data_IF_193117902461
#
_entry.id   IF_193117902461
#
_cell.length_a   1.000
_cell.length_b   1.000
_cell.length_c   1.000
_cell.angle_alpha   90.00
_cell.angle_beta   90.00
_cell.angle_gamma   90.00
#
_symmetry.space_group_name_H-M   'P 1'
#
loop_
_entity.id
_entity.type
_entity.pdbx_description
1 polymer ?
#
# COMPACT_ATOMS: atom_id res chain seq x y z
N UNK A 1 17.47 -5.01 6.79
CA UNK A 1 16.20 -5.11 7.53
C UNK A 1 16.14 -3.34 7.08
N UNK A 2 15.39 -3.42 6.77
CA UNK A 2 14.54 -2.42 5.54
C UNK A 2 13.28 -2.52 5.53
N UNK A 3 12.83 -2.95 4.46
CA UNK A 3 11.05 -3.02 4.55
C UNK A 3 10.05 -3.41 5.28
N UNK A 4 10.30 -4.47 6.29
CA UNK A 4 9.65 -4.19 7.50
C UNK A 4 9.59 -3.32 8.35
N UNK A 5 10.86 -2.21 8.79
CA UNK A 5 10.78 -1.23 9.52
C UNK A 5 9.90 -0.23 8.60
N UNK A 6 10.01 -0.10 7.22
CA UNK A 6 9.07 0.95 6.58
C UNK A 6 7.47 0.63 6.74
N UNK A 7 7.24 -0.99 6.73
CA UNK A 7 6.13 -1.57 7.50
C UNK A 7 5.52 -0.96 8.18
N UNK A 8 6.15 -1.32 9.14
CA UNK A 8 6.01 -0.90 10.72
C UNK A 8 6.08 0.56 10.86
N UNK A 9 6.67 1.60 9.88
CA UNK A 9 6.16 3.05 9.99
C UNK A 9 5.11 3.67 9.58
N UNK A 10 4.71 2.68 8.31
CA UNK A 10 3.54 3.02 7.69
C UNK A 10 2.20 2.64 8.72
N UNK A 11 2.33 1.59 9.33
CA UNK A 11 1.53 1.08 10.76
C UNK A 11 0.97 1.60 11.41
N UNK A 12 2.00 2.75 12.06
CA UNK A 12 2.40 3.35 13.12
C UNK A 12 1.97 5.02 12.91
N UNK A 13 1.68 5.80 11.64
CA UNK A 13 1.76 6.61 11.28
C UNK A 13 0.94 6.83 9.81
N UNK A 14 0.14 5.91 9.91
CA UNK A 14 -0.37 6.11 7.96
C UNK A 14 -0.53 7.38 7.06
N UNK A 15 -0.93 8.12 8.43
CA UNK A 15 -1.40 9.92 7.70
C UNK A 15 -0.28 10.37 6.77
N UNK A 16 0.94 10.04 7.56
CA UNK A 16 2.25 10.58 6.85
C UNK A 16 2.70 9.66 5.70
N UNK A 17 1.98 8.83 5.21
CA UNK A 17 2.06 8.40 3.99
C UNK A 17 0.71 8.32 2.68
N UNK A 18 0.58 9.77 2.54
CA UNK A 18 -0.27 10.31 1.24
C UNK A 18 -1.73 10.07 2.23
N UNK A 19 -1.66 9.95 3.43
CA UNK A 19 -2.76 10.42 4.09
C UNK A 19 -3.79 9.16 4.15
N UNK A 20 -2.98 8.17 4.07
CA UNK A 20 -3.79 6.38 4.25
C UNK A 20 -4.54 6.72 5.31
N UNK A 21 -5.74 6.29 5.22
CA UNK A 21 -6.94 5.75 6.49
C UNK A 21 -6.75 4.84 7.11
N UNK A 22 -6.59 3.88 6.50
CA UNK A 22 -6.89 2.26 6.99
C UNK A 22 -5.11 1.22 6.50
N UNK A 23 -4.91 0.99 7.24
CA UNK A 23 -4.11 -0.07 7.32
C UNK A 23 -4.17 -1.88 7.59
N UNK A 24 -5.61 -1.90 8.10
CA UNK A 24 -5.67 -3.12 8.20
C UNK A 24 -6.53 -4.05 7.56
N UNK A 25 -7.27 -3.05 6.96
CA UNK A 25 -8.69 -3.76 5.63
C UNK A 25 -7.98 -3.48 4.17
N UNK A 26 -8.77 -4.76 3.45
CA UNK A 26 -8.39 -3.94 2.16
C UNK A 26 -9.43 -3.57 1.46
N UNK A 27 -8.74 -2.43 0.71
CA UNK A 27 -9.74 -1.64 -0.40
C UNK A 27 -10.53 -2.34 -1.17
N UNK A 28 -9.74 -3.24 -1.91
CA UNK A 28 -10.80 -4.25 -2.96
C UNK A 28 -11.87 -4.84 -2.35
N UNK A 29 -12.84 -4.50 -3.17
CA UNK A 29 -14.10 -5.38 -2.22
C UNK A 29 -14.16 -7.04 -2.84
N UNK A 30 -13.81 -7.56 -2.06
CA UNK A 30 -13.27 -9.07 -2.17
C UNK A 30 -14.97 -9.94 -2.62
N UNK A 31 -16.53 -8.99 -2.22
CA UNK A 31 -17.66 -9.46 -2.91
C UNK A 31 -17.71 -9.28 -4.16
N UNK A 32 -16.62 -8.44 -5.29
CA UNK A 32 -17.16 -7.78 -6.50
C UNK A 32 -15.76 -8.89 -7.32
N UNK A 33 -14.58 -8.57 -6.74
CA UNK A 33 -13.37 -9.16 -7.04
C UNK A 33 -12.85 -10.32 -6.55
N UNK A 34 -12.04 -11.78 -6.88
CA UNK A 34 -11.60 -12.49 -6.18
C UNK A 34 -10.67 -12.36 -6.69
N UNK A 35 -9.47 -12.19 -7.53
CA UNK A 35 -8.39 -12.04 -7.95
C UNK A 35 -7.94 -10.27 -7.88
N UNK A 36 -6.52 -10.48 -6.89
CA UNK A 36 -6.39 -8.78 -6.54
C UNK A 36 -6.05 -7.86 -7.90
N UNK A 37 -4.96 -8.79 -8.88
CA UNK A 37 -5.21 -8.18 -10.59
C UNK A 37 -6.40 -7.60 -11.24
N UNK A 38 -7.74 -8.04 -10.90
CA UNK A 38 -8.99 -7.50 -11.29
C UNK A 38 -9.13 -6.31 -10.47
N UNK A 39 -8.32 -6.00 -9.66
CA UNK A 39 -8.83 -4.45 -8.42
C UNK A 39 -8.72 -3.80 -9.67
N UNK A 40 -9.73 -2.56 -9.70
CA UNK A 40 -10.10 -1.40 -9.95
C UNK A 40 -10.29 -0.03 -9.57
N UNK A 41 -10.36 0.92 -9.27
CA UNK A 41 -10.93 2.03 -9.03
C UNK A 41 -12.17 1.99 -8.96
N UNK A 42 -13.57 1.02 -9.83
CA UNK A 42 -14.52 0.86 -9.75
C UNK A 42 -15.00 -0.51 -9.05
N UNK A 43 -14.29 -1.59 -8.37
CA UNK A 43 -13.97 -2.57 -7.56
C UNK A 43 -13.70 -2.21 -6.04
N UNK A 44 -13.35 -0.94 -5.66
CA UNK A 44 -12.86 -0.60 -4.78
C UNK A 44 -14.25 -0.72 -3.52
N UNK A 45 -13.82 -1.31 -2.19
CA UNK A 45 -14.90 -0.46 -0.80
C UNK A 45 -15.17 0.76 -1.05
N UNK A 46 -16.16 0.91 -0.74
CA UNK A 46 -17.21 2.50 -0.48
C UNK A 46 -16.37 3.36 0.30
N UNK A 47 -15.94 4.97 -0.46
CA UNK A 47 -15.30 5.39 0.09
C UNK A 47 -13.51 4.91 0.28
N UNK A 48 -12.85 3.58 -0.71
CA UNK A 48 -12.04 4.06 -0.53
C UNK A 48 -11.18 4.55 -1.85
N UNK A 49 -9.61 4.92 -1.95
CA UNK A 49 -9.02 5.41 -3.03
C UNK A 49 -7.83 4.20 -3.56
N UNK A 50 -7.33 5.01 -4.50
CA UNK A 50 -5.92 4.11 -4.64
C UNK A 50 -4.82 4.65 -3.68
N UNK A 51 -4.78 5.17 -2.44
CA UNK A 51 -3.91 5.70 -2.33
C UNK A 51 -4.48 5.75 -0.36
N UNK A 52 -5.85 5.46 0.10
CA UNK A 52 -6.23 5.13 1.41
C UNK A 52 -5.98 4.20 2.25
N UNK A 53 -5.47 3.14 1.21
CA UNK A 53 -5.25 1.91 2.02
C UNK A 53 -4.03 1.32 1.58
N UNK A 54 -3.23 0.40 3.28
CA UNK A 54 -2.16 -0.51 2.87
C UNK A 54 -2.01 -1.89 2.15
N UNK A 55 -3.32 -2.13 1.87
CA UNK A 55 -3.54 -3.34 1.37
C UNK A 55 -4.49 -3.70 0.60
N UNK A 56 -4.28 -4.28 -0.54
CA UNK A 56 -4.91 -4.73 -1.42
C UNK A 56 -5.75 -5.35 -0.99
N UNK A 57 -5.80 -7.02 -0.54
CA UNK A 57 -6.36 -8.18 -0.61
C UNK A 57 -5.70 -8.30 1.06
N UNK A 58 -6.10 -9.61 1.26
CA UNK A 58 -5.55 -9.84 3.05
C UNK A 58 -4.27 -10.47 3.08
N UNK A 59 -3.14 -10.46 1.63
CA UNK A 59 -1.39 -10.46 1.55
C UNK A 59 -0.77 -9.38 0.75
N UNK A 60 -1.47 -8.42 -0.27
CA UNK A 60 -0.92 -7.79 -1.27
C UNK A 60 -0.95 -6.37 -0.79
N UNK A 61 -0.07 -5.77 -1.11
CA UNK A 61 0.22 -4.50 -0.77
C UNK A 61 -1.02 -3.68 -1.62
N UNK A 62 -1.21 -2.35 -1.48
CA UNK A 62 -1.86 -1.37 -2.44
C UNK A 62 -0.72 -0.73 -3.14
N UNK A 63 -1.22 0.23 -4.30
CA UNK A 63 -0.49 0.54 -4.69
C UNK A 63 0.14 1.81 -4.25
N UNK A 64 -0.25 2.56 -2.77
CA UNK A 64 0.69 3.29 -2.31
C UNK A 64 1.78 2.29 -1.34
N UNK A 65 0.99 0.91 -1.22
CA UNK A 65 2.32 0.55 -0.50
C UNK A 65 3.42 0.03 -1.03
N UNK A 66 3.16 -0.47 -2.28
CA UNK A 66 3.83 -0.30 -3.45
C UNK A 66 4.55 0.63 -4.20
N UNK A 67 3.89 1.89 -3.69
CA UNK A 67 5.18 3.55 -3.83
C UNK A 67 5.64 3.53 -3.05
N UNK A 68 5.53 3.54 -1.87
CA UNK A 68 6.36 3.72 -0.71
C UNK A 68 7.53 2.72 -0.55
N UNK A 69 7.49 1.71 -0.79
CA UNK A 69 8.34 0.80 -1.09
C UNK A 69 9.48 0.47 -2.30
N UNK A 70 8.95 0.80 -3.37
CA UNK A 70 9.73 1.40 -4.62
C UNK A 70 10.15 2.66 -4.60
N UNK A 71 10.01 3.44 -3.69
CA UNK A 71 10.63 4.84 -3.61
C UNK A 71 11.44 4.78 -2.34
N UNK A 72 11.30 3.31 -1.02
CA UNK A 72 12.46 3.29 -0.50
C UNK A 72 13.76 2.52 -1.72
N UNK A 73 13.32 1.52 -2.71
CA UNK A 73 14.58 0.87 -2.97
C UNK A 73 15.27 1.67 -4.36
N UNK A 74 14.16 3.02 -4.99
CA UNK A 74 14.97 3.82 -5.75
C UNK A 74 16.27 4.98 -4.74
N UNK A 75 15.70 4.98 -3.82
CA UNK A 75 16.27 6.27 -2.76
C UNK A 75 18.16 5.44 -1.85
N UNK A 76 17.91 3.87 -2.01
CA UNK A 76 18.85 3.27 -2.14
C UNK A 76 19.50 2.71 -2.66
N UNK A 77 19.27 2.58 -4.18
CA UNK A 77 20.24 2.31 -5.21
C UNK A 77 20.79 4.01 -5.37
N UNK A 78 20.16 5.25 -5.51
CA UNK A 78 21.30 6.29 -5.46
C UNK A 78 22.16 6.69 -4.31
N UNK A 79 21.72 6.23 -2.85
CA UNK A 79 22.60 6.55 -1.65
C UNK A 79 23.55 5.72 -1.61
N UNK A 80 23.67 4.52 -2.03
CA UNK A 80 24.97 3.49 -2.59
C UNK A 80 26.03 4.14 -3.38
N UNK A 81 27.04 4.45 -2.65
CA UNK A 81 28.20 5.09 -3.20
C UNK A 81 28.63 3.92 -3.99
N UNK A 82 28.90 3.22 -5.01
CA UNK A 82 29.92 2.95 -5.81
C UNK A 82 31.22 3.95 -6.30
#
# INVERSE_FOLDING_TARGET
MLTNELMQTMYKFPTSFAGMTNVTVQNCNAAVVTNVLDCTSDTLITGATSTSHLWADATHLSPNGHAYIGSLAASRTRANPF
#
